data_IF_059796988931
#
_entry.id   IF_059796988931
#
_cell.length_a   1.000
_cell.length_b   1.000
_cell.length_c   1.000
_cell.angle_alpha   90.00
_cell.angle_beta   90.00
_cell.angle_gamma   90.00
#
_symmetry.space_group_name_H-M   'P 1'
#
loop_
_entity.id
_entity.type
_entity.pdbx_description
1 polymer ?
#
# COMPACT_ATOMS: atom_id res chain seq x y z
N UNK A 1 58.50 -68.90 25.79
CA UNK A 1 57.56 -69.88 25.51
C UNK A 1 55.97 -68.85 25.68
N UNK A 2 56.03 -68.49 24.18
CA UNK A 2 54.35 -67.34 24.23
C UNK A 2 53.30 -68.92 24.10
N UNK A 3 52.21 -68.56 25.01
CA UNK A 3 51.08 -69.47 25.09
C UNK A 3 50.22 -68.09 24.24
N UNK A 4 49.52 -69.02 23.27
CA UNK A 4 48.43 -68.07 22.70
C UNK A 4 46.76 -68.90 22.91
N UNK A 5 46.18 -67.30 22.63
CA UNK A 5 44.90 -67.81 22.57
C UNK A 5 43.24 -67.16 21.48
N UNK A 6 42.59 -67.27 21.23
CA UNK A 6 42.45 -66.69 19.96
C UNK A 6 40.84 -66.61 20.55
N UNK A 7 40.40 -65.51 18.99
CA UNK A 7 38.87 -65.16 18.68
C UNK A 7 38.32 -63.79 19.51
N UNK A 8 38.52 -62.47 18.97
CA UNK A 8 37.79 -61.80 17.92
C UNK A 8 36.38 -61.30 18.16
N UNK A 9 35.44 -60.31 17.74
CA UNK A 9 35.51 -59.78 16.70
C UNK A 9 34.95 -58.31 17.06
N UNK A 10 36.13 -57.00 16.09
CA UNK A 10 35.65 -55.66 16.31
C UNK A 10 33.63 -55.87 16.02
N UNK A 11 32.97 -55.12 16.99
CA UNK A 11 31.88 -54.70 16.48
C UNK A 11 31.69 -53.89 16.18
N UNK A 12 31.24 -53.30 14.68
CA UNK A 12 30.53 -51.91 13.91
C UNK A 12 29.32 -51.28 14.98
N UNK A 13 29.33 -49.87 14.48
CA UNK A 13 28.27 -49.51 13.96
C UNK A 13 27.12 -49.75 14.69
N UNK A 14 26.62 -48.73 15.44
CA UNK A 14 25.01 -48.73 15.94
C UNK A 14 25.01 -46.81 15.82
N UNK A 15 24.16 -46.22 14.65
CA UNK A 15 23.71 -44.91 14.97
C UNK A 15 22.45 -44.89 16.30
N UNK A 16 22.79 -43.87 17.28
CA UNK A 16 21.84 -43.76 17.83
C UNK A 16 20.24 -43.66 17.73
N UNK A 17 19.01 -44.37 18.48
CA UNK A 17 18.04 -44.82 17.74
C UNK A 17 17.25 -43.44 17.74
N UNK A 18 17.57 -41.98 18.38
CA UNK A 18 17.08 -40.61 18.63
C UNK A 18 17.57 -40.07 17.13
N UNK A 19 18.50 -40.58 16.53
CA UNK A 19 18.30 -39.58 15.11
C UNK A 19 17.34 -39.49 14.05
N UNK A 20 16.33 -40.52 13.61
CA UNK A 20 15.42 -40.40 13.32
C UNK A 20 14.08 -39.95 13.58
N UNK A 21 14.04 -40.04 15.03
CA UNK A 21 12.33 -39.01 15.87
C UNK A 21 13.20 -37.63 15.34
N UNK A 22 14.39 -37.34 15.98
CA UNK A 22 14.47 -35.62 15.38
C UNK A 22 14.28 -35.41 14.15
N UNK A 23 14.86 -36.16 13.43
CA UNK A 23 14.50 -35.66 11.88
C UNK A 23 12.95 -35.73 11.52
N UNK A 24 12.23 -36.78 12.04
CA UNK A 24 10.30 -37.24 11.61
C UNK A 24 9.78 -35.62 12.69
N UNK A 25 10.53 -34.78 13.58
CA UNK A 25 10.08 -33.59 14.19
C UNK A 25 10.44 -32.65 13.50
N UNK A 26 11.35 -32.11 13.24
CA UNK A 26 11.84 -31.24 12.31
C UNK A 26 11.36 -31.66 11.30
N UNK A 27 11.43 -32.15 9.94
CA UNK A 27 10.18 -32.41 8.73
C UNK A 27 8.66 -32.07 9.14
N UNK A 28 8.43 -32.63 10.02
CA UNK A 28 6.63 -32.46 10.59
C UNK A 28 6.86 -30.44 10.80
N UNK A 29 7.47 -29.62 11.43
CA UNK A 29 7.36 -28.61 11.42
C UNK A 29 7.45 -27.93 10.62
N UNK A 30 8.52 -28.38 9.83
CA UNK A 30 8.82 -27.80 8.04
C UNK A 30 7.94 -28.18 7.31
N UNK A 31 6.82 -29.03 7.35
CA UNK A 31 5.67 -29.31 6.61
C UNK A 31 4.83 -28.43 7.19
N UNK A 32 4.10 -28.25 8.87
CA UNK A 32 3.20 -27.42 9.07
C UNK A 32 3.63 -25.55 8.48
N UNK A 33 4.81 -25.00 9.14
CA UNK A 33 5.34 -23.66 8.25
C UNK A 33 4.99 -23.66 7.01
N UNK A 34 5.40 -24.94 6.00
CA UNK A 34 4.82 -24.22 4.40
C UNK A 34 3.42 -24.72 4.24
N UNK A 35 3.02 -25.48 5.32
CA UNK A 35 1.26 -25.27 4.91
C UNK A 35 0.84 -24.14 5.16
N UNK A 36 1.50 -23.40 6.27
CA UNK A 36 0.49 -22.02 5.94
C UNK A 36 1.28 -21.35 5.48
N UNK A 37 2.32 -21.26 4.96
CA UNK A 37 2.67 -20.21 3.85
C UNK A 37 2.27 -20.39 2.65
N UNK A 38 1.65 -21.61 2.31
CA UNK A 38 0.79 -21.88 1.05
C UNK A 38 -0.61 -21.62 1.25
N UNK A 39 -1.18 -21.38 2.52
CA UNK A 39 -2.71 -21.13 2.65
C UNK A 39 -2.70 -20.06 2.15
N UNK A 40 -3.44 -19.82 0.77
CA UNK A 40 -4.22 -18.96 -0.10
C UNK A 40 -5.38 -18.34 1.58
N UNK A 41 -5.63 -17.74 1.68
CA UNK A 41 -6.94 -16.41 2.81
C UNK A 41 -8.23 -17.18 1.42
N UNK A 42 -9.06 -18.66 2.17
CA UNK A 42 -10.28 -18.26 1.50
C UNK A 42 -11.21 -17.01 2.11
N UNK A 43 -11.39 -16.95 1.18
CA UNK A 43 -12.60 -15.61 1.43
C UNK A 43 -13.96 -16.34 1.96
N UNK A 44 -14.64 -16.06 3.24
CA UNK A 44 -15.36 -16.39 3.88
C UNK A 44 -16.61 -15.67 2.93
N UNK A 45 -17.36 -16.60 2.21
CA UNK A 45 -18.79 -16.31 1.45
C UNK A 45 -20.02 -15.72 2.16
N UNK A 46 -19.20 -14.16 2.29
CA UNK A 46 -20.78 -13.58 3.49
C UNK A 46 -21.43 -13.36 2.51
N UNK A 47 -22.79 -14.29 2.96
CA UNK A 47 -23.95 -14.28 3.21
C UNK A 47 -24.47 -12.85 3.90
N UNK A 48 -24.40 -11.58 2.67
CA UNK A 48 -25.25 -10.23 3.71
C UNK A 48 -26.33 -10.29 3.62
N UNK A 49 -26.88 -10.55 4.81
CA UNK A 49 -28.10 -10.20 5.36
C UNK A 49 -28.25 -8.56 4.75
N UNK A 50 -29.48 -7.94 4.21
CA UNK A 50 -29.71 -6.38 4.59
C UNK A 50 -29.86 -5.65 5.79
N UNK A 51 -28.77 -4.86 5.82
CA UNK A 51 -29.31 -4.12 7.66
C UNK A 51 -30.68 -3.17 7.33
N UNK A 52 -31.29 -2.43 8.24
CA UNK A 52 -32.07 -1.22 8.03
C UNK A 52 -31.73 -0.17 7.73
N UNK A 53 -32.48 0.22 6.54
CA UNK A 53 -32.46 1.67 5.89
C UNK A 53 -32.70 2.60 7.40
N UNK A 54 -31.45 3.24 7.92
CA UNK A 54 -31.15 4.82 8.68
C UNK A 54 -31.19 5.76 7.67
N UNK A 55 -31.27 6.15 7.01
CA UNK A 55 -31.73 7.36 6.23
C UNK A 55 -31.12 8.22 5.93
N UNK A 56 -29.19 7.60 6.25
CA UNK A 56 -28.30 8.63 6.32
C UNK A 56 -27.60 8.52 4.95
N UNK A 57 -27.92 9.35 3.91
CA UNK A 57 -27.17 9.24 2.24
C UNK A 57 -25.44 9.38 2.53
N UNK A 58 -25.06 7.98 2.86
CA UNK A 58 -23.60 8.05 2.89
C UNK A 58 -23.32 7.23 1.11
N UNK A 59 -22.80 8.64 0.67
CA UNK A 59 -22.53 8.37 -0.62
C UNK A 59 -21.57 7.49 -1.02
N UNK A 60 -22.27 6.36 -1.60
CA UNK A 60 -21.35 4.84 -1.49
C UNK A 60 -19.96 5.83 -2.43
N UNK A 61 -18.84 4.85 -1.96
CA UNK A 61 -17.18 5.31 -1.97
C UNK A 61 -17.42 4.62 -3.38
N UNK A 62 -17.45 4.83 -4.75
CA UNK A 62 -17.36 4.07 -5.83
C UNK A 62 -16.16 4.67 -6.70
N UNK A 63 -15.32 3.71 -6.88
CA UNK A 63 -14.22 4.01 -7.81
C UNK A 63 -14.74 4.25 -9.54
N UNK A 64 -16.05 4.79 -9.62
CA UNK A 64 -16.59 5.14 -11.32
C UNK A 64 -16.01 6.70 -10.76
N UNK A 65 -15.43 6.52 -12.20
CA UNK A 65 -15.15 8.72 -12.67
C UNK A 65 -16.12 9.48 -12.34
N UNK A 66 -16.47 10.44 -11.09
CA UNK A 66 -17.37 11.24 -11.40
C UNK A 66 -17.29 12.51 -12.31
N UNK A 67 -18.52 12.50 -13.04
CA UNK A 67 -18.41 13.53 -14.15
C UNK A 67 -18.11 15.28 -13.68
N UNK A 68 -16.41 15.51 -13.97
CA UNK A 68 -15.91 16.05 -13.19
C UNK A 68 -15.50 16.97 -14.66
N UNK A 69 -15.71 18.29 -14.91
CA UNK A 69 -14.93 19.15 -16.01
C UNK A 69 -13.61 20.06 -15.26
N UNK A 70 -12.36 19.48 -16.25
CA UNK A 70 -10.93 20.09 -15.78
C UNK A 70 -11.10 22.21 -15.83
N UNK A 71 -10.91 22.41 -14.45
CA UNK A 71 -10.62 23.66 -13.77
C UNK A 71 -9.95 24.29 -14.95
N UNK A 72 -10.22 25.74 -15.48
CA UNK A 72 -9.09 26.40 -16.30
C UNK A 72 -7.79 26.84 -15.17
N UNK A 73 -8.36 26.87 -13.87
CA UNK A 73 -6.94 27.38 -13.00
C UNK A 73 -7.07 26.03 -11.53
N UNK A 74 -5.76 25.76 -11.85
CA UNK A 74 -5.53 25.47 -9.78
C UNK A 74 -4.15 26.02 -9.22
N UNK A 75 -4.85 27.32 -8.78
CA UNK A 75 -3.55 28.35 -8.28
C UNK A 75 -3.04 27.53 -7.09
N UNK A 76 -1.99 27.96 -7.03
CA UNK A 76 -0.56 27.68 -5.62
C UNK A 76 -1.59 27.67 -4.10
N UNK A 77 -1.66 26.58 -3.47
CA UNK A 77 -2.18 26.89 -2.38
C UNK A 77 -3.46 27.06 -2.29
N UNK A 78 -4.33 26.39 -3.23
CA UNK A 78 -5.92 26.33 -3.48
C UNK A 78 -6.18 24.96 -3.38
N UNK A 79 -7.23 24.36 -3.16
CA UNK A 79 -7.73 23.13 -3.11
C UNK A 79 -9.22 22.69 -3.64
N UNK A 80 -9.14 21.77 -4.30
CA UNK A 80 -10.44 21.20 -4.70
C UNK A 80 -11.04 19.75 -4.30
N UNK A 81 -12.47 20.04 -4.14
CA UNK A 81 -13.25 20.89 -3.48
C UNK A 81 -12.52 22.19 -2.31
N UNK A 82 -13.27 23.28 -2.66
CA UNK A 82 -13.00 24.21 -1.83
C UNK A 82 -13.79 23.95 0.10
N UNK A 83 -13.42 23.15 0.61
CA UNK A 83 -13.66 21.97 1.97
C UNK A 83 -12.50 21.53 2.35
N UNK A 84 -12.47 22.15 3.79
CA UNK A 84 -11.26 20.61 4.71
C UNK A 84 -11.12 19.24 3.79
N UNK A 85 -10.15 18.69 3.77
CA UNK A 85 -9.65 17.58 3.16
C UNK A 85 -10.56 16.47 4.29
N UNK A 86 -10.79 16.35 5.76
CA UNK A 86 -11.63 15.75 5.96
C UNK A 86 -12.89 15.67 6.12
N UNK A 87 -13.55 16.49 5.37
CA UNK A 87 -14.91 17.08 4.89
C UNK A 87 -15.10 16.01 3.48
N UNK A 88 -14.28 16.38 2.67
CA UNK A 88 -14.04 15.76 1.15
C UNK A 88 -13.81 14.62 1.09
N UNK A 89 -12.48 14.19 1.87
CA UNK A 89 -12.16 13.04 1.57
C UNK A 89 -12.61 11.85 3.09
N UNK A 90 -13.02 12.53 4.20
CA UNK A 90 -13.46 12.09 5.87
C UNK A 90 -12.26 11.83 6.26
N UNK A 91 -12.32 11.82 7.66
CA UNK A 91 -11.48 12.15 8.59
C UNK A 91 -10.64 10.79 8.48
N UNK A 92 -9.12 10.41 8.93
CA UNK A 92 -8.30 9.71 9.34
C UNK A 92 -9.25 8.73 10.97
N UNK A 93 -8.86 7.66 10.78
CA UNK A 93 -9.87 6.90 11.84
C UNK A 93 -9.13 5.13 11.84
N UNK A 94 -7.99 5.19 12.58
CA UNK A 94 -6.99 4.43 12.71
C UNK A 94 -7.65 3.08 13.44
N UNK A 95 -8.37 3.31 14.46
CA UNK A 95 -9.07 1.49 14.96
C UNK A 95 -9.69 0.87 13.74
N UNK A 96 -10.70 1.58 12.87
CA UNK A 96 -10.89 0.36 12.19
C UNK A 96 -10.20 0.51 10.24
N UNK A 97 -9.01 1.00 10.51
CA UNK A 97 -8.07 1.11 9.27
C UNK A 97 -7.07 -0.73 9.81
N UNK A 98 -6.91 -1.50 8.68
CA UNK A 98 -6.25 -2.64 8.40
C UNK A 98 -4.94 -2.54 7.49
N UNK A 99 -3.67 -2.31 7.79
CA UNK A 99 -3.20 -2.61 6.50
C UNK A 99 -3.76 -3.83 5.78
N UNK A 100 -3.11 -4.66 6.13
CA UNK A 100 -3.53 -6.50 5.32
C UNK A 100 -4.95 -6.34 4.43
N UNK A 101 -5.89 -5.99 4.93
CA UNK A 101 -7.29 -5.66 4.48
C UNK A 101 -7.17 -4.24 3.43
N UNK A 102 -6.80 -3.26 3.65
CA UNK A 102 -7.40 -2.05 3.08
C UNK A 102 -6.37 -1.34 2.06
N UNK A 103 -4.98 -2.15 1.98
CA UNK A 103 -3.95 -1.78 0.93
C UNK A 103 -3.58 -2.27 0.43
N UNK A 104 -3.27 -2.04 -0.91
CA UNK A 104 -2.69 -2.97 -2.06
C UNK A 104 -1.57 -2.52 -2.67
N UNK A 105 -0.79 -3.29 -3.33
CA UNK A 105 0.65 -2.45 -3.72
C UNK A 105 0.17 -2.51 -5.51
N UNK A 106 0.53 -1.20 -5.64
CA UNK A 106 1.02 -0.82 -7.40
C UNK A 106 2.08 -0.53 -7.76
N UNK A 107 1.73 -1.19 -8.56
CA UNK A 107 3.27 -0.92 -9.65
C UNK A 107 3.27 -1.05 -10.89
N UNK A 108 3.58 0.20 -11.33
CA UNK A 108 3.42 0.72 -12.98
C UNK A 108 4.36 1.19 -13.29
N UNK A 109 5.47 0.75 -14.18
CA UNK A 109 6.68 1.25 -14.42
C UNK A 109 6.92 2.44 -15.39
N UNK A 110 5.71 3.28 -15.55
CA UNK A 110 5.17 4.48 -16.04
C UNK A 110 5.62 5.44 -15.21
N UNK A 111 5.42 5.03 -13.63
CA UNK A 111 5.45 6.11 -12.46
C UNK A 111 6.84 5.99 -12.03
N UNK A 112 7.59 7.07 -11.79
CA UNK A 112 9.08 7.30 -10.63
C UNK A 112 8.41 7.32 -9.14
N UNK A 113 8.96 6.20 -8.58
CA UNK A 113 8.01 6.10 -6.89
C UNK A 113 9.74 6.30 -5.97
N UNK A 114 9.56 7.53 -5.26
CA UNK A 114 9.96 7.90 -4.43
C UNK A 114 11.11 6.87 -3.92
N UNK A 115 10.25 5.76 -3.09
CA UNK A 115 10.55 5.10 -2.03
C UNK A 115 11.58 3.53 -2.57
N UNK A 116 11.73 3.67 -4.55
CA UNK A 116 12.50 2.73 -4.72
C UNK A 116 14.22 3.39 -4.66
N UNK A 117 13.95 4.85 -4.38
CA UNK A 117 15.29 5.60 -4.09
C UNK A 117 15.70 5.73 -2.70
N UNK A 118 14.80 5.41 -1.81
CA UNK A 118 15.04 6.04 0.11
C UNK A 118 16.38 5.03 0.34
N UNK A 119 16.38 5.30 1.61
CA UNK A 119 18.06 4.73 2.28
C UNK A 119 17.31 3.70 3.00
N UNK A 120 18.03 2.62 3.62
CA UNK A 120 17.71 1.44 4.30
C UNK A 120 17.07 2.03 5.53
N UNK A 121 16.47 3.11 6.03
CA UNK A 121 15.90 3.63 7.13
C UNK A 121 14.46 4.52 6.93
N UNK A 122 14.09 4.13 6.07
CA UNK A 122 12.94 5.03 5.60
C UNK A 122 11.71 3.91 5.55
N UNK A 123 10.79 4.12 6.17
CA UNK A 123 9.59 3.15 6.38
C UNK A 123 8.68 3.46 5.60
N UNK A 124 8.86 4.53 4.52
CA UNK A 124 7.75 5.00 3.39
C UNK A 124 7.48 3.72 2.31
N UNK A 125 6.17 3.54 2.13
CA UNK A 125 6.12 2.81 0.86
C UNK A 125 5.37 3.41 -0.13
N UNK A 126 5.82 4.39 -1.04
CA UNK A 126 5.29 4.92 -2.02
C UNK A 126 4.39 4.26 -2.84
N UNK A 127 4.47 2.95 -2.89
CA UNK A 127 3.89 1.81 -3.76
C UNK A 127 2.71 1.08 -2.97
N UNK A 128 2.23 1.39 -1.59
CA UNK A 128 1.15 1.02 -0.61
C UNK A 128 0.55 1.77 -1.00
N UNK A 129 -1.07 2.05 -0.98
CA UNK A 129 -1.86 2.54 -1.78
C UNK A 129 -3.01 1.64 -0.63
N UNK A 130 -4.13 2.63 -0.42
CA UNK A 130 -5.36 2.01 -0.16
C UNK A 130 -6.11 2.14 -1.36
N UNK A 131 -7.37 0.39 -1.17
CA UNK A 131 -7.73 0.43 -2.26
C UNK A 131 -8.18 1.32 -3.27
N UNK A 132 -8.98 1.89 -2.83
CA UNK A 132 -9.51 3.15 -3.39
C UNK A 132 -8.90 4.67 -3.92
N UNK A 133 -7.65 4.51 -3.87
CA UNK A 133 -6.78 4.89 -4.77
C UNK A 133 -6.38 5.11 -5.71
N UNK A 134 -6.17 3.49 -6.34
CA UNK A 134 -6.10 2.56 -7.02
C UNK A 134 -6.42 3.19 -8.53
N UNK A 135 -8.10 3.84 -8.81
CA UNK A 135 -8.20 4.14 -9.83
C UNK A 135 -8.03 5.15 -9.91
N UNK A 136 -7.97 6.29 -9.58
CA UNK A 136 -7.57 7.51 -9.82
C UNK A 136 -6.18 7.96 -9.86
N UNK A 137 -5.00 7.21 -9.07
CA UNK A 137 -3.93 7.24 -9.10
C UNK A 137 -3.46 6.65 -10.55
N UNK A 138 -4.00 5.27 -11.31
CA UNK A 138 -3.92 5.19 -12.26
C UNK A 138 -4.50 5.44 -13.57
N UNK A 139 -5.82 6.56 -13.64
CA UNK A 139 -5.73 7.38 -14.59
C UNK A 139 -4.95 8.63 -14.61
N UNK A 140 -4.39 8.80 -13.22
CA UNK A 140 -3.06 10.10 -13.82
C UNK A 140 -2.02 9.66 -14.14
N UNK A 141 -1.82 8.63 -13.70
CA UNK A 141 -0.15 8.15 -14.33
C UNK A 141 -0.60 7.88 -16.14
N UNK A 142 -1.86 6.92 -16.75
CA UNK A 142 -1.99 7.23 -18.05
C UNK A 142 -2.20 8.42 -18.73
N UNK A 143 -2.71 9.36 -17.90
CA UNK A 143 -3.01 10.66 -18.65
C UNK A 143 -1.87 11.44 -18.40
N UNK A 144 -0.66 11.26 -17.73
CA UNK A 144 0.36 12.12 -17.90
C UNK A 144 1.33 11.03 -18.69
N UNK A 145 1.63 9.93 -18.57
CA UNK A 145 2.70 9.09 -20.26
C UNK A 145 1.37 9.51 -21.34
N UNK A 146 0.28 9.91 -21.13
CA UNK A 146 0.02 10.19 -22.88
C UNK A 146 0.61 11.43 -23.02
N UNK A 147 1.36 12.33 -22.19
CA UNK A 147 1.61 13.88 -22.23
C UNK A 147 2.76 13.74 -22.56
N UNK A 148 4.04 12.59 -22.69
CA UNK A 148 5.08 12.20 -22.72
C UNK A 148 5.76 13.03 -22.00
N UNK A 149 5.31 13.03 -20.28
CA UNK A 149 5.71 13.45 -19.11
C UNK A 149 5.92 12.01 -18.09
N UNK A 150 6.69 12.28 -17.02
CA UNK A 150 6.61 11.06 -16.30
C UNK A 150 5.92 11.25 -14.41
N UNK A 151 4.81 10.92 -14.05
CA UNK A 151 4.48 11.38 -12.65
C UNK A 151 5.39 10.59 -11.49
N UNK A 152 5.99 11.41 -10.77
CA UNK A 152 6.63 11.22 -10.02
C UNK A 152 5.72 11.12 -8.37
N UNK A 153 5.73 9.78 -7.74
CA UNK A 153 5.17 9.62 -6.27
C UNK A 153 6.24 9.65 -5.40
N UNK A 154 5.79 10.89 -4.26
CA UNK A 154 6.51 11.44 -3.62
C UNK A 154 6.68 10.65 -2.32
N UNK A 155 5.05 10.38 -1.52
CA UNK A 155 4.70 9.62 -0.50
C UNK A 155 3.36 9.03 -0.75
N UNK A 156 2.75 8.46 -0.38
CA UNK A 156 1.91 7.36 -0.07
C UNK A 156 1.36 6.66 0.92
N UNK A 157 1.73 6.21 1.47
CA UNK A 157 1.06 5.26 2.89
C UNK A 157 2.48 5.51 3.40
N UNK A 158 2.80 5.98 5.08
CA UNK A 158 3.47 6.07 5.86
C UNK A 158 2.70 5.88 7.04
N UNK A 159 3.05 5.41 7.61
CA UNK A 159 1.67 4.83 9.18
C UNK A 159 2.95 6.01 10.58
N UNK A 160 4.55 5.87 10.17
CA UNK A 160 4.77 6.92 11.22
C UNK A 160 5.74 7.91 10.49
N UNK A 161 6.75 8.50 11.13
CA UNK A 161 7.33 10.05 10.75
C UNK A 161 6.77 10.90 10.41
N UNK A 162 6.96 11.81 9.33
CA UNK A 162 6.51 13.24 9.23
C UNK A 162 5.45 14.14 8.89
N UNK A 163 4.40 13.09 8.92
CA UNK A 163 3.06 13.73 8.72
C UNK A 163 2.29 13.66 9.83
N UNK A 164 0.98 14.66 9.87
CA UNK A 164 0.26 14.93 11.30
C UNK A 164 -0.30 13.65 11.55
N UNK A 165 -0.94 13.65 12.58
CA UNK A 165 -1.42 12.10 13.30
C UNK A 165 -2.76 11.88 13.11
N UNK A 166 -3.20 13.26 12.10
CA UNK A 166 -4.33 13.25 11.11
C UNK A 166 -4.46 13.24 9.83
N UNK A 167 -2.93 13.20 9.27
CA UNK A 167 -3.15 12.81 7.86
C UNK A 167 -3.47 11.47 7.22
N UNK A 168 -4.41 11.55 6.01
CA UNK A 168 -4.74 10.29 5.33
C UNK A 168 -3.63 9.62 4.97
N UNK A 169 -2.18 10.03 4.35
CA UNK A 169 -0.82 9.06 4.48
C UNK A 169 -1.23 7.82 5.40
N UNK A 170 -1.04 8.32 6.67
CA UNK A 170 -1.52 6.60 7.62
C UNK A 170 -2.61 5.76 7.54
N UNK A 171 -3.11 5.63 6.56
CA UNK A 171 -4.05 4.97 6.21
C UNK A 171 -4.08 4.55 4.76
N UNK A 172 -2.84 5.31 4.02
CA UNK A 172 -2.69 5.41 2.65
C UNK A 172 -3.75 5.97 1.76
N UNK A 173 -4.67 6.65 1.79
CA UNK A 173 -5.53 7.11 1.51
C UNK A 173 -5.14 8.92 0.53
N UNK A 174 -3.80 9.18 0.86
CA UNK A 174 -3.68 10.46 0.41
C UNK A 174 -2.19 10.30 -0.42
N UNK A 175 -1.56 10.33 -1.09
CA UNK A 175 -0.61 10.86 -1.92
C UNK A 175 0.05 12.11 -2.30
N UNK A 176 1.45 12.39 -2.70
CA UNK A 176 1.84 13.34 -2.63
C UNK A 176 2.57 13.38 -4.24
N UNK A 177 2.62 14.25 -5.32
CA UNK A 177 2.36 13.91 -6.44
C UNK A 177 3.97 15.14 -7.00
N UNK A 178 4.76 15.16 -7.67
CA UNK A 178 5.21 15.55 -8.75
C UNK A 178 5.46 15.39 -9.99
N UNK A 179 5.97 15.77 -11.21
CA UNK A 179 5.93 15.44 -12.41
C UNK A 179 7.13 16.04 -13.28
N UNK A 180 7.89 15.11 -14.16
CA UNK A 180 8.76 15.74 -15.10
C UNK A 180 7.73 15.85 -16.46
N UNK A 181 8.08 17.11 -16.54
CA UNK A 181 7.85 17.94 -17.98
C UNK A 181 6.02 17.92 -18.03
N UNK A 182 5.67 18.17 -16.82
CA UNK A 182 4.56 19.20 -16.49
C UNK A 182 4.49 20.05 -15.41
N UNK A 183 3.71 20.91 -15.38
CA UNK A 183 3.47 21.83 -14.46
C UNK A 183 2.40 21.25 -13.05
N UNK A 184 2.91 21.54 -11.66
CA UNK A 184 2.30 21.05 -10.86
C UNK A 184 0.64 21.86 -10.99
N UNK A 185 0.39 22.69 -11.80
CA UNK A 185 -0.67 23.32 -11.74
C UNK A 185 -1.72 22.21 -13.04
N UNK A 186 -1.39 21.85 -14.08
CA UNK A 186 -1.74 20.97 -14.95
C UNK A 186 -1.98 19.67 -14.19
N UNK A 187 -0.45 18.85 -13.18
CA UNK A 187 -0.99 17.70 -12.88
C UNK A 187 -1.93 18.07 -11.81
N UNK A 188 -1.98 18.98 -10.80
CA UNK A 188 -3.72 19.67 -10.16
C UNK A 188 -4.61 18.97 -10.66
N UNK A 189 -4.87 19.85 -12.13
CA UNK A 189 -6.14 19.60 -12.59
C UNK A 189 -6.19 18.31 -13.08
N UNK A 190 -5.20 17.32 -13.68
CA UNK A 190 -5.51 16.09 -13.76
C UNK A 190 -6.41 15.24 -12.66
N UNK A 191 -5.21 15.34 -11.47
CA UNK A 191 -5.70 14.92 -10.41
C UNK A 191 -7.60 14.66 -10.01
N UNK A 192 -7.99 16.18 -10.34
CA UNK A 192 -9.28 16.42 -10.02
C UNK A 192 -10.37 15.55 -10.81
N UNK A 193 -9.70 15.41 -12.28
CA UNK A 193 -10.74 15.04 -13.11
C UNK A 193 -10.25 13.04 -13.46
N UNK A 194 -9.10 12.99 -12.75
CA UNK A 194 -9.09 11.14 -12.26
C UNK A 194 -9.74 10.62 -11.12
N UNK A 195 -10.48 11.85 -10.87
CA UNK A 195 -11.42 11.58 -9.16
C UNK A 195 -11.28 11.70 -8.42
N UNK A 196 -9.93 12.35 -7.75
CA UNK A 196 -9.76 11.94 -6.18
C UNK A 196 -10.38 13.23 -5.70
N UNK A 197 -10.82 12.48 -4.48
CA UNK A 197 -11.84 13.42 -3.58
C UNK A 197 -11.75 14.50 -3.39
N UNK A 198 -10.51 14.78 -2.96
CA UNK A 198 -9.96 15.85 -2.88
C UNK A 198 -7.94 16.18 -3.51
N UNK A 199 -7.91 17.25 -3.59
CA UNK A 199 -6.60 17.80 -4.77
C UNK A 199 -6.50 19.21 -4.08
N UNK A 200 -4.91 19.46 -3.62
CA UNK A 200 -4.33 20.24 -2.97
C UNK A 200 -2.98 20.61 -4.05
N UNK A 201 -3.00 21.62 -4.44
CA UNK A 201 -1.59 22.26 -4.90
C UNK A 201 -0.96 22.83 -3.91
N UNK A 202 0.06 21.87 -2.92
CA UNK A 202 0.71 22.45 -1.93
C UNK A 202 2.02 22.80 -1.87
N UNK A 203 1.89 24.21 -1.35
CA UNK A 203 3.34 24.84 -1.75
C UNK A 203 3.71 25.48 -0.40
N UNK A 204 4.47 24.54 0.53
CA UNK A 204 4.85 24.48 2.00
C UNK A 204 5.94 25.35 2.11
N UNK A 205 5.88 25.84 3.60
CA UNK A 205 7.21 27.06 3.96
C UNK A 205 8.93 26.16 3.29
N UNK A 206 8.24 24.56 3.93
CA UNK A 206 9.97 23.87 3.74
C UNK A 206 9.69 22.67 3.14
N UNK A 207 10.30 21.76 2.53
CA UNK A 207 9.82 20.76 1.66
C UNK A 207 9.64 21.49 -0.02
N UNK A 208 9.10 20.79 -1.19
CA UNK A 208 9.02 20.70 -1.82
C UNK A 208 7.29 21.11 -2.48
N UNK A 209 7.60 22.09 -3.39
CA UNK A 209 5.75 21.98 -3.97
C UNK A 209 5.89 20.23 -4.80
N UNK A 210 4.20 20.58 -4.41
CA UNK A 210 3.83 19.10 -4.88
C UNK A 210 2.68 19.07 -4.81
N UNK A 211 1.83 18.19 -5.65
CA UNK A 211 -0.09 18.22 -5.83
C UNK A 211 -0.38 16.79 -4.92
N UNK A 212 -1.24 17.55 -3.47
CA UNK A 212 -1.14 16.47 -2.38
C UNK A 212 -3.30 16.46 -2.88
N UNK A 213 -3.15 14.80 -3.09
CA UNK A 213 -4.26 14.24 -3.65
C UNK A 213 -4.59 13.12 -2.72
N UNK A 214 -6.31 12.78 -2.10
CA UNK A 214 -7.04 12.06 -1.20
C UNK A 214 -8.28 12.19 -1.39
N UNK A 215 -8.60 10.35 -1.75
CA UNK A 215 -9.84 9.84 -1.81
C UNK A 215 -10.57 9.26 -0.36
N UNK A 216 -11.74 8.94 -0.47
CA UNK A 216 -12.50 8.34 0.74
C UNK A 216 -12.10 6.98 0.93
N UNK A 217 -12.99 6.50 1.94
CA UNK A 217 -12.76 5.10 2.44
C UNK A 217 -13.77 4.31 1.36
#
# INVERSE_FOLDING_TARGET
MKQYKPASPYTAGGRPAWLPVLGIVLLAHLVILLGWACRRPQRPEQTQEPAPDDGETVAVATNAVPERTMPERFPRNTYMPNIREGEASGSIHMPTFSPGRDLIYIDDPRAWWESDHDGDYDDECGRSIHKHLEAPLRRVIEAVAARGATLKVQDAYRPTGIHNKRSLHREGRAVDLTCDGLELEELAKICWVAGFDWVYHECPKGGGDHIHASVRR
#
